data_IF_842779536194
#
_entry.id   IF_842779536194
#
_cell.length_a   1.000
_cell.length_b   1.000
_cell.length_c   1.000
_cell.angle_alpha   90.00
_cell.angle_beta   90.00
_cell.angle_gamma   90.00
#
_symmetry.space_group_name_H-M   'P 1'
#
loop_
_entity.id
_entity.type
_entity.pdbx_description
1 polymer ?
#
# COMPACT_ATOMS: atom_id res chain seq x y z
N UNK A 1 20.94 -10.40 -7.25
CA UNK A 1 20.24 -10.02 -6.46
C UNK A 1 19.00 -8.76 -6.56
N UNK A 2 17.46 -8.81 -6.81
CA UNK A 2 17.22 -7.37 -7.25
C UNK A 2 16.29 -6.89 -5.63
N UNK A 3 16.43 -5.50 -5.76
CA UNK A 3 15.76 -4.67 -4.40
C UNK A 3 14.19 -4.67 -4.55
N UNK A 4 13.43 -4.92 -4.17
CA UNK A 4 11.77 -5.48 -4.11
C UNK A 4 11.03 -4.22 -3.47
N UNK A 5 10.50 -3.29 -3.56
CA UNK A 5 9.32 -2.69 -3.07
C UNK A 5 8.14 -3.06 -3.24
N UNK A 6 7.77 -3.31 -1.88
CA UNK A 6 6.71 -3.88 -1.79
C UNK A 6 5.53 -3.09 -1.27
N UNK A 7 3.99 -2.50 -2.30
CA UNK A 7 3.56 -1.17 -1.55
C UNK A 7 2.06 -2.27 -1.62
N UNK A 8 1.61 -2.66 -0.06
CA UNK A 8 0.72 -3.79 0.19
C UNK A 8 -0.23 -2.77 0.65
N UNK A 9 -1.36 -2.95 0.26
CA UNK A 9 -3.20 -2.45 0.39
C UNK A 9 -4.37 -2.97 -0.06
N UNK A 10 -5.71 -2.61 0.63
CA UNK A 10 -6.71 -2.95 -0.07
C UNK A 10 -6.96 -2.08 -1.59
N UNK A 11 -6.75 -1.40 -1.93
CA UNK A 11 -6.31 -0.37 -3.20
C UNK A 11 -7.91 -0.41 -3.66
N UNK A 12 -8.56 0.08 -2.94
CA UNK A 12 -10.49 -0.01 -3.08
C UNK A 12 -11.07 1.86 -3.31
N UNK A 13 -10.54 2.44 -4.07
CA UNK A 13 -9.68 1.80 -5.48
C UNK A 13 -8.14 2.17 -5.17
N UNK A 14 -7.45 1.74 -5.65
CA UNK A 14 -5.98 2.69 -6.15
C UNK A 14 -6.38 4.00 -6.83
N UNK A 15 -5.21 4.90 -6.08
CA UNK A 15 -5.30 5.83 -6.50
C UNK A 15 -3.74 6.76 -6.68
N UNK A 16 -3.91 7.68 -7.38
CA UNK A 16 -2.66 8.48 -7.41
C UNK A 16 -1.86 8.99 -6.20
N UNK A 17 -2.45 9.02 -5.35
CA UNK A 17 -1.42 9.20 -3.67
C UNK A 17 -0.55 7.68 -3.81
N UNK A 18 -1.14 6.58 -3.72
CA UNK A 18 -0.35 5.15 -3.94
C UNK A 18 1.12 5.29 -5.34
N UNK A 19 0.61 5.80 -6.61
CA UNK A 19 1.57 5.90 -7.95
C UNK A 19 2.60 6.92 -7.41
N UNK A 20 2.93 7.83 -6.90
CA UNK A 20 3.31 8.30 -5.86
C UNK A 20 4.48 8.15 -5.04
N UNK A 21 3.74 7.49 -4.11
CA UNK A 21 4.57 7.10 -2.99
C UNK A 21 5.19 5.60 -3.31
N UNK A 22 4.67 4.91 -4.41
CA UNK A 22 5.28 3.44 -5.24
C UNK A 22 6.60 4.58 -6.16
N UNK A 23 6.51 5.42 -6.35
CA UNK A 23 7.57 6.51 -7.24
C UNK A 23 8.49 6.66 -6.61
N UNK A 24 8.39 8.00 -5.58
CA UNK A 24 9.04 8.24 -4.63
C UNK A 24 9.95 7.29 -4.40
N UNK A 25 9.34 5.62 -3.59
CA UNK A 25 10.23 4.76 -2.82
C UNK A 25 11.31 4.13 -4.04
N UNK A 26 10.73 3.60 -4.97
CA UNK A 26 11.66 3.89 -6.20
C UNK A 26 12.55 4.56 -6.50
N UNK A 27 12.55 5.67 -6.36
CA UNK A 27 13.88 6.81 -6.87
C UNK A 27 14.53 7.26 -5.57
N UNK A 28 13.87 6.90 -4.33
CA UNK A 28 14.99 7.58 -3.49
C UNK A 28 15.64 6.31 -2.80
N UNK A 29 15.46 5.20 -2.90
CA UNK A 29 15.98 4.15 -2.40
C UNK A 29 16.96 3.20 -3.46
N UNK A 30 16.64 3.60 -4.68
CA UNK A 30 17.18 3.00 -6.06
C UNK A 30 16.52 1.16 -5.91
N UNK A 31 15.41 1.22 -5.81
CA UNK A 31 14.89 -0.29 -6.52
C UNK A 31 14.55 -0.48 -7.41
N UNK A 32 15.22 -1.92 -7.83
CA UNK A 32 14.49 -2.47 -9.47
C UNK A 32 13.12 -2.53 -9.35
N UNK A 33 11.89 -2.67 -8.75
CA UNK A 33 11.18 -2.61 -9.24
C UNK A 33 10.30 -2.58 -7.89
N UNK A 34 8.69 -2.09 -8.15
CA UNK A 34 7.65 -1.75 -7.19
C UNK A 34 6.25 -2.97 -6.91
N UNK A 35 6.47 -4.06 -6.46
CA UNK A 35 5.11 -4.65 -6.17
C UNK A 35 3.91 -4.12 -6.01
N UNK A 36 3.01 -3.66 -6.67
CA UNK A 36 1.73 -3.50 -6.48
C UNK A 36 0.76 -4.65 -5.87
N UNK A 37 0.47 -4.96 -4.12
CA UNK A 37 0.14 -6.12 -4.01
C UNK A 37 -1.27 -5.76 -3.08
N UNK A 38 -2.45 -5.76 -3.81
CA UNK A 38 -3.93 -6.20 -3.31
C UNK A 38 -3.61 -7.31 -1.98
N UNK A 39 -4.45 -6.43 -1.00
CA UNK A 39 -4.95 -7.43 0.25
C UNK A 39 -5.80 -8.56 -0.72
N UNK A 40 -5.64 -10.00 -0.02
CA UNK A 40 -6.71 -10.88 -0.19
C UNK A 40 -8.18 -10.38 1.12
N UNK A 41 -7.57 -10.95 2.21
CA UNK A 41 -8.66 -11.15 2.99
C UNK A 41 -8.17 -10.03 4.36
N UNK A 42 -8.02 -8.22 4.26
CA UNK A 42 -7.68 -7.73 4.73
C UNK A 42 -8.28 -7.95 6.09
N UNK A 43 -7.78 -8.18 7.74
CA UNK A 43 -8.43 -8.80 8.76
C UNK A 43 -8.89 -7.52 9.78
N UNK A 44 -8.70 -6.13 9.06
CA UNK A 44 -9.27 -5.21 10.35
C UNK A 44 -10.20 -4.51 9.17
N UNK A 45 -10.47 -5.31 8.23
CA UNK A 45 -11.77 -4.77 7.14
C UNK A 45 -12.67 -5.54 7.25
N UNK A 46 -14.60 -5.25 7.32
CA UNK A 46 -15.58 -6.30 7.20
C UNK A 46 -15.68 -6.64 5.55
N UNK A 47 -15.29 -7.19 5.36
CA UNK A 47 -15.53 -8.21 4.05
C UNK A 47 -16.70 -7.34 3.27
N UNK A 48 -17.60 -7.12 4.10
CA UNK A 48 -19.17 -6.46 2.66
C UNK A 48 -19.04 -5.65 2.23
N UNK A 49 -17.42 -4.61 2.82
CA UNK A 49 -17.24 -3.41 2.84
C UNK A 49 -15.97 -3.00 1.79
N UNK A 50 -15.55 -4.35 1.13
CA UNK A 50 -14.44 -4.04 0.65
C UNK A 50 -15.05 -4.74 -1.16
N UNK A 51 -14.70 -4.02 -1.97
CA UNK A 51 -15.06 -4.21 -3.46
C UNK A 51 -14.01 -5.76 -4.07
N UNK A 52 -14.87 -6.41 -4.66
CA UNK A 52 -14.00 -7.62 -5.16
C UNK A 52 -12.69 -7.92 -5.50
N UNK A 53 -12.14 -8.50 -5.18
CA UNK A 53 -10.57 -8.24 -4.92
C UNK A 53 -10.65 -8.76 -6.91
N UNK A 54 -10.89 -9.47 -7.80
CA UNK A 54 -10.56 -9.34 -9.30
C UNK A 54 -11.00 -7.84 -9.78
N UNK A 55 -12.15 -7.03 -9.31
CA UNK A 55 -12.31 -5.41 -9.34
C UNK A 55 -10.30 -4.82 -9.11
N UNK A 56 -10.68 -4.79 -7.69
CA UNK A 56 -9.68 -4.22 -7.16
C UNK A 56 -8.42 -4.37 -7.94
N UNK A 57 -7.75 -5.86 -8.24
CA UNK A 57 -6.78 -6.34 -8.96
C UNK A 57 -6.64 -5.91 -10.49
N UNK A 58 -8.29 -5.21 -11.53
CA UNK A 58 -7.83 -4.87 -12.41
C UNK A 58 -7.87 -3.56 -12.25
N UNK A 59 -8.41 -2.84 -11.38
CA UNK A 59 -7.87 -0.93 -11.34
C UNK A 59 -6.53 -1.18 -10.85
N UNK A 60 -5.69 -2.23 -10.47
CA UNK A 60 -4.30 -1.79 -10.05
C UNK A 60 -3.64 -2.45 -10.97
N UNK A 61 -4.04 -3.01 -11.92
CA UNK A 61 -3.22 -3.05 -13.35
C UNK A 61 -3.56 -2.28 -14.21
N UNK A 62 -4.55 -1.23 -14.18
CA UNK A 62 -4.85 -0.13 -15.45
C UNK A 62 -4.28 0.55 -14.42
N UNK A 63 -3.91 0.90 -13.58
CA UNK A 63 -3.28 2.06 -12.99
C UNK A 63 -1.85 2.06 -13.14
N UNK A 64 -0.89 0.88 -13.26
CA UNK A 64 0.57 0.89 -13.08
C UNK A 64 0.71 0.33 -14.85
N UNK A 65 -0.34 -0.05 -15.29
CA UNK A 65 0.10 -0.14 -17.12
C UNK A 65 1.47 0.43 -17.86
N UNK A 66 1.39 2.23 -17.39
CA UNK A 66 2.35 2.79 -17.95
C UNK A 66 3.84 2.87 -17.42
N UNK A 67 4.25 2.23 -16.31
CA UNK A 67 5.23 2.23 -15.52
C UNK A 67 5.88 1.25 -15.60
N UNK A 68 7.30 1.14 -16.37
CA UNK A 68 7.62 0.11 -16.62
C UNK A 68 8.34 -1.15 -15.05
N UNK A 69 8.71 -0.16 -14.34
CA UNK A 69 8.68 -0.33 -12.88
C UNK A 69 7.59 -0.90 -11.70
N UNK A 70 6.71 -0.63 -12.25
CA UNK A 70 5.95 -1.05 -11.43
C UNK A 70 4.99 -2.31 -11.67
N UNK A 71 5.34 -3.73 -10.92
CA UNK A 71 4.92 -4.82 -11.01
C UNK A 71 3.32 -5.37 -10.26
N UNK A 72 2.50 -5.89 -11.20
CA UNK A 72 1.35 -6.34 -9.98
C UNK A 72 1.55 -7.71 -9.45
N UNK A 73 1.08 -7.87 -8.36
CA UNK A 73 1.50 -9.05 -7.28
C UNK A 73 0.30 -9.38 -6.69
N UNK A 74 -0.44 -10.47 -7.07
CA UNK A 74 -1.48 -11.32 -6.75
C UNK A 74 -1.29 -12.11 -5.88
N UNK A 75 -0.13 -12.58 -5.05
CA UNK A 75 0.31 -12.73 -4.33
C UNK A 75 -0.78 -12.79 -2.95
N UNK A 76 -0.83 -12.43 -2.34
CA UNK A 76 -1.68 -12.31 -1.63
C UNK A 76 -3.42 -12.45 -1.80
N UNK A 77 -3.86 -12.06 -2.96
CA UNK A 77 -5.00 -12.46 -3.47
C UNK A 77 -5.10 -13.72 -3.36
N UNK A 78 -4.30 -14.14 -3.92
CA UNK A 78 -4.76 -16.29 -4.33
C UNK A 78 -4.22 -16.89 -2.69
N UNK A 79 -4.68 -15.86 -1.87
CA UNK A 79 -4.09 -16.68 -0.28
C UNK A 79 -5.92 -16.88 -0.20
N UNK A 80 -6.17 -18.10 0.96
CA UNK A 80 -7.40 -18.27 1.51
C UNK A 80 -7.23 -17.43 3.03
N UNK A 81 -7.75 -17.39 3.47
CA UNK A 81 -7.99 -16.66 4.92
C UNK A 81 -7.48 -15.67 5.26
N UNK A 82 -7.27 -14.62 6.28
CA UNK A 82 -6.50 -13.88 6.46
C UNK A 82 -5.20 -13.33 6.29
N UNK A 83 -4.64 -12.45 5.36
CA UNK A 83 -3.46 -12.37 5.07
C UNK A 83 -2.89 -10.96 5.94
N UNK A 84 -1.90 -11.93 6.62
CA UNK A 84 -1.07 -11.02 7.65
C UNK A 84 0.42 -10.72 7.02
N UNK A 85 0.82 -9.30 7.35
CA UNK A 85 1.94 -9.33 6.59
C UNK A 85 3.39 -9.77 6.95
N UNK A 86 3.25 -10.38 8.14
CA UNK A 86 4.33 -11.28 8.44
C UNK A 86 4.42 -12.52 7.31
N UNK A 87 3.32 -13.09 7.54
CA UNK A 87 2.92 -14.53 6.98
C UNK A 87 3.50 -14.15 5.11
N UNK A 88 3.33 -13.14 4.52
CA UNK A 88 3.34 -12.42 3.54
C UNK A 88 4.72 -12.47 3.40
N UNK A 89 5.01 -11.71 3.64
CA UNK A 89 6.72 -11.75 3.87
C UNK A 89 7.70 -12.91 3.83
N UNK A 90 6.67 -13.96 5.10
CA UNK A 90 7.72 -15.09 4.60
C UNK A 90 7.55 -15.61 4.10
N UNK A 91 6.51 -15.72 3.22
CA UNK A 91 6.46 -16.88 1.57
C UNK A 91 6.71 -15.83 0.94
N UNK A 92 6.93 -14.79 0.44
CA UNK A 92 7.57 -14.13 -0.21
C UNK A 92 9.46 -14.24 -0.23
N UNK A 93 10.11 -14.38 0.61
CA UNK A 93 11.55 -14.69 1.09
C UNK A 93 11.71 -16.11 0.68
N UNK A 94 10.79 -16.99 1.16
CA UNK A 94 10.34 -18.59 0.74
C UNK A 94 10.75 -18.84 -0.73
N UNK A 95 10.18 -18.12 -1.64
CA UNK A 95 8.96 -18.40 -2.77
C UNK A 95 10.52 -17.02 -3.93
N UNK A 96 11.16 -16.58 -3.22
CA UNK A 96 12.08 -15.21 -4.03
C UNK A 96 13.28 -14.90 -3.27
N UNK A 97 14.36 -15.63 -2.49
CA UNK A 97 15.34 -15.98 -1.73
C UNK A 97 16.31 -15.21 -1.97
N UNK A 98 16.73 -14.70 -3.50
CA UNK A 98 17.48 -14.22 -4.43
C UNK A 98 17.02 -12.55 -3.98
N UNK A 99 16.14 -12.18 -3.89
CA UNK A 99 15.83 -10.80 -3.73
C UNK A 99 15.75 -10.09 -2.17
N UNK A 100 16.31 -9.10 -2.07
CA UNK A 100 15.55 -8.09 -1.26
C UNK A 100 14.58 -7.25 -0.93
N UNK A 101 13.68 -7.52 0.15
CA UNK A 101 12.02 -6.98 0.66
C UNK A 101 12.21 -5.35 1.17
N UNK A 102 11.66 -4.77 0.42
CA UNK A 102 11.24 -3.13 1.45
C UNK A 102 10.22 -3.13 1.29
N UNK A 103 9.32 -3.18 2.56
CA UNK A 103 7.82 -3.33 3.00
C UNK A 103 7.63 -1.73 2.99
N UNK A 104 6.75 -0.90 1.97
CA UNK A 104 6.43 0.65 1.79
C UNK A 104 4.95 0.44 2.47
N UNK A 105 5.21 1.76 3.57
CA UNK A 105 4.13 1.73 4.49
C UNK A 105 3.95 3.52 4.61
N UNK A 106 2.69 3.92 5.42
CA UNK A 106 2.56 5.42 5.73
C UNK A 106 3.15 5.19 7.15
N UNK A 107 2.64 6.61 7.20
CA UNK A 107 3.73 7.04 8.94
C UNK A 107 2.63 6.66 9.56
N UNK A 108 1.21 6.72 9.75
CA UNK A 108 0.15 5.76 10.59
C UNK A 108 0.39 4.48 10.75
N UNK A 109 0.98 3.50 9.98
CA UNK A 109 1.35 2.00 10.15
C UNK A 109 2.87 1.68 10.86
N UNK A 110 3.29 2.60 10.37
CA UNK A 110 4.99 2.88 11.56
C UNK A 110 4.32 3.13 13.08
N UNK A 111 3.40 3.57 13.45
CA UNK A 111 2.84 3.79 14.97
C UNK A 111 1.86 2.67 15.25
N UNK A 112 1.39 2.15 14.44
CA UNK A 112 0.41 0.96 15.16
C UNK A 112 1.18 -0.72 14.46
N UNK A 113 2.40 -0.38 13.99
CA UNK A 113 3.09 -1.72 13.99
C UNK A 113 3.70 -2.75 15.02
N UNK A 114 3.69 -1.87 16.14
CA UNK A 114 3.50 -3.24 17.43
C UNK A 114 2.51 -4.07 17.85
N UNK A 115 1.53 -3.52 16.95
CA UNK A 115 0.15 -3.68 17.21
C UNK A 115 -0.51 -5.25 16.29
N UNK A 116 0.75 -5.02 14.93
CA UNK A 116 0.42 -6.14 13.88
C UNK A 116 0.33 -7.74 14.49
N UNK A 117 0.20 -8.29 13.75
CA UNK A 117 0.19 -10.24 14.03
C UNK A 117 1.96 -9.88 13.48
N UNK A 118 2.58 -10.67 14.50
CA UNK A 118 4.36 -10.95 14.73
C UNK A 118 4.83 -9.64 14.11
N UNK A 119 4.78 -7.88 14.40
CA UNK A 119 5.59 -7.47 14.33
C UNK A 119 7.41 -7.51 14.01
N UNK A 120 7.76 -8.44 15.15
CA UNK A 120 8.99 -8.79 15.13
C UNK A 120 9.24 -9.55 13.49
N UNK A 121 8.42 -10.52 12.92
CA UNK A 121 8.98 -11.20 11.64
C UNK A 121 8.43 -10.32 10.62
N UNK A 122 7.87 -9.00 10.73
CA UNK A 122 8.06 -8.44 9.76
C UNK A 122 9.31 -7.27 9.01
N UNK A 123 9.62 -6.79 10.79
CA UNK A 123 11.06 -6.27 10.70
C UNK A 123 12.05 -6.83 10.29
N UNK A 124 11.93 -8.17 10.47
CA UNK A 124 13.48 -8.63 10.75
C UNK A 124 13.39 -8.80 8.70
N UNK A 125 12.41 -9.34 8.34
CA UNK A 125 12.07 -10.20 7.18
C UNK A 125 12.37 -9.11 5.90
N UNK A 126 11.84 -7.59 6.30
CA UNK A 126 11.88 -6.58 5.12
C UNK A 126 12.55 -5.26 5.51
N UNK A 127 13.12 -4.46 4.62
CA UNK A 127 13.71 -3.43 5.08
C UNK A 127 11.87 -2.16 4.98
N UNK A 128 12.09 -1.91 5.80
CA UNK A 128 10.63 -0.74 6.21
C UNK A 128 11.09 0.76 5.60
N UNK A 129 10.15 0.84 4.51
CA UNK A 129 9.99 2.07 4.23
C UNK A 129 8.88 3.14 4.37
N UNK A 130 9.31 4.04 5.22
CA UNK A 130 7.92 4.71 5.99
C UNK A 130 7.70 5.66 5.21
N UNK A 131 6.78 6.52 4.63
CA UNK A 131 6.72 7.53 4.13
C UNK A 131 6.34 8.55 5.33
N UNK A 132 6.95 9.56 5.30
CA UNK A 132 6.82 10.15 6.14
C UNK A 132 5.86 11.86 5.77
N UNK A 133 5.41 12.16 6.55
CA UNK A 133 4.03 13.45 6.29
C UNK A 133 4.57 14.32 6.70
N UNK A 134 4.73 15.60 5.96
CA UNK A 134 4.84 17.22 5.83
C UNK A 134 4.49 17.40 7.24
N UNK A 135 3.46 17.35 7.86
CA UNK A 135 2.50 18.34 8.40
C UNK A 135 2.79 17.46 10.01
N UNK A 136 3.44 17.87 10.71
CA UNK A 136 4.52 17.61 11.87
C UNK A 136 3.16 17.40 13.13
N UNK A 137 2.20 18.17 12.98
CA UNK A 137 1.04 18.07 13.79
C UNK A 137 -0.04 17.04 14.35
N UNK A 138 0.13 16.18 13.04
CA UNK A 138 -0.55 14.61 13.32
C UNK A 138 0.41 13.36 13.56
N UNK A 139 1.65 13.44 13.50
CA UNK A 139 2.61 13.02 14.11
C UNK A 139 4.04 13.11 14.40
N UNK A 140 4.18 14.41 15.58
CA UNK A 140 4.98 15.17 16.08
C UNK A 140 6.23 14.47 16.63
N UNK A 141 6.30 12.66 16.22
CA UNK A 141 7.86 12.62 16.83
C UNK A 141 8.04 11.23 16.13
N UNK A 142 7.85 11.67 14.28
CA UNK A 142 8.14 10.86 13.15
C UNK A 142 9.59 9.72 13.96
N UNK A 143 10.31 10.96 13.64
CA UNK A 143 12.00 10.70 14.13
C UNK A 143 12.43 10.14 14.76
N UNK A 144 11.74 9.90 16.17
CA UNK A 144 11.60 9.56 17.38
C UNK A 144 11.15 8.02 17.19
N UNK A 145 10.19 7.94 16.64
CA UNK A 145 9.86 6.59 16.27
C UNK A 145 10.21 5.80 15.51
N UNK A 146 11.00 6.16 14.71
CA UNK A 146 12.05 5.68 13.80
C UNK A 146 13.05 4.79 14.48
N UNK A 147 13.48 6.16 15.47
CA UNK A 147 15.13 5.48 16.55
C UNK A 147 14.39 4.32 17.05
N UNK A 148 12.89 4.75 17.77
CA UNK A 148 12.73 3.79 18.97
C UNK A 148 12.74 2.43 17.95
N UNK A 149 11.95 2.29 16.70
CA UNK A 149 11.39 0.78 16.37
C UNK A 149 13.21 0.18 16.30
N UNK A 150 13.80 1.13 15.54
CA UNK A 150 15.15 0.99 15.79
C UNK A 150 15.98 -0.09 16.11
N UNK A 151 16.13 0.84 17.78
CA UNK A 151 16.47 0.42 18.59
C UNK A 151 16.70 -0.77 19.36
N UNK A 152 14.56 -0.87 19.26
CA UNK A 152 14.14 -1.98 20.40
C UNK A 152 13.99 -3.22 19.24
N UNK A 153 14.24 -3.42 18.25
CA UNK A 153 13.77 -4.55 16.88
C UNK A 153 15.09 -4.69 16.14
N UNK A 154 15.98 -3.55 16.14
CA UNK A 154 17.14 -4.06 15.32
C UNK A 154 16.34 -3.43 14.39
N UNK A 155 15.66 -2.63 13.53
CA UNK A 155 14.64 -2.70 12.61
C UNK A 155 15.62 -1.30 11.47
N UNK A 156 15.70 -2.06 10.49
CA UNK A 156 16.21 -1.36 8.56
C UNK A 156 15.03 -0.66 8.78
N UNK A 157 14.91 0.74 8.80
CA UNK A 157 13.94 1.80 8.48
C UNK A 157 14.43 2.84 7.19
N UNK A 158 14.20 2.91 6.36
CA UNK A 158 14.55 4.38 5.59
C UNK A 158 13.03 4.87 5.50
N UNK A 159 13.47 6.48 5.42
CA UNK A 159 12.27 7.55 5.71
C UNK A 159 12.19 7.86 3.69
N UNK A 160 10.88 7.54 3.13
CA UNK A 160 10.21 8.42 2.10
C UNK A 160 10.21 9.72 2.12
N UNK A 161 10.77 10.73 1.79
CA UNK A 161 10.44 11.98 1.61
C UNK A 161 9.19 12.33 0.29
N UNK A 162 8.49 12.89 0.46
CA UNK A 162 7.51 13.65 -0.71
C UNK A 162 6.07 14.53 -0.37
N UNK A 163 6.00 14.95 -1.09
CA UNK A 163 4.49 15.70 -0.90
C UNK A 163 3.55 14.71 -0.94
N UNK A 164 2.87 14.85 0.39
CA UNK A 164 2.05 13.81 -0.02
C UNK A 164 0.56 14.71 -0.70
N UNK A 165 0.07 13.67 -1.59
CA UNK A 165 -1.27 14.23 -2.26
C UNK A 165 -2.39 14.25 -1.34
N UNK A 166 -3.28 14.61 -1.09
CA UNK A 166 -4.44 14.69 0.13
C UNK A 166 -5.31 13.92 -0.87
N UNK A 167 -5.30 12.54 -0.73
CA UNK A 167 -5.98 11.79 -1.78
C UNK A 167 -6.27 10.39 -0.74
N UNK A 168 -7.42 10.19 -0.47
CA UNK A 168 -7.52 9.08 0.56
C UNK A 168 -8.67 8.02 -0.74
N UNK A 169 -9.00 6.48 -0.86
CA UNK A 169 -9.73 5.43 -1.17
C UNK A 169 -11.07 5.93 -0.64
N UNK A 170 -11.51 6.02 0.70
CA UNK A 170 -12.61 6.66 1.20
C UNK A 170 -13.36 8.23 0.37
N UNK A 171 -11.97 9.11 0.35
CA UNK A 171 -12.51 10.00 -0.15
C UNK A 171 -13.21 9.97 -1.66
N UNK A 172 -12.32 9.26 -2.44
CA UNK A 172 -12.98 8.56 -3.99
C UNK A 172 -14.29 8.01 -4.13
N UNK A 173 -14.27 6.71 -3.16
CA UNK A 173 -15.47 6.44 -2.76
C UNK A 173 -16.79 7.06 -2.59
N UNK A 174 -16.70 8.07 -1.47
CA UNK A 174 -18.15 9.27 -1.28
C UNK A 174 -17.58 10.06 -2.10
N UNK A 175 -17.05 10.67 -3.13
CA UNK A 175 -16.84 11.74 -4.32
C UNK A 175 -18.35 11.13 -5.38
N UNK A 176 -17.39 9.63 -5.98
CA UNK A 176 -18.37 9.04 -6.93
C UNK A 176 -19.75 8.60 -6.27
N UNK A 177 -20.06 8.24 -5.10
CA UNK A 177 -21.27 8.30 -4.64
C UNK A 177 -22.41 9.65 -4.26
N UNK A 178 -21.69 10.72 -4.14
CA UNK A 178 -21.71 11.86 -4.73
C UNK A 178 -22.47 12.65 -6.10
N UNK A 179 -21.53 11.57 -7.20
CA UNK A 179 -21.73 12.12 -8.18
C UNK A 179 -20.51 13.07 -8.85
N UNK A 180 -19.89 13.40 -7.67
CA UNK A 180 -18.72 14.20 -8.03
C UNK A 180 -17.10 13.51 -8.90
N UNK A 181 -16.33 14.20 -9.69
CA UNK A 181 -15.12 14.17 -10.36
C UNK A 181 -14.61 13.05 -9.56
N UNK A 182 -13.78 12.45 -10.14
CA UNK A 182 -12.51 11.57 -9.21
C UNK A 182 -11.60 12.02 -10.57
N UNK A 183 -11.26 12.27 -11.44
CA UNK A 183 -10.64 12.37 -12.28
C UNK A 183 -9.10 12.87 -12.04
N UNK A 184 -8.96 13.85 -11.03
CA UNK A 184 -7.42 14.43 -10.58
C UNK A 184 -7.26 12.76 -9.70
N UNK A 185 -7.79 12.62 -8.78
CA UNK A 185 -7.66 12.15 -7.73
C UNK A 185 -6.84 10.38 -8.08
N UNK A 186 -7.48 9.74 -9.48
CA UNK A 186 -7.42 8.45 -10.04
C UNK A 186 -6.40 8.52 -10.97
N UNK A 187 -5.91 7.31 -11.87
CA UNK A 187 -5.68 7.70 -13.22
C UNK A 187 -6.80 7.37 -14.09
N UNK A 188 -6.77 7.71 -15.32
CA UNK A 188 -8.13 8.37 -16.03
C UNK A 188 -8.51 6.79 -16.39
N UNK A 189 -7.61 5.98 -16.89
CA UNK A 189 -8.14 4.17 -16.78
C UNK A 189 -9.05 3.71 -15.62
N UNK A 190 -8.44 4.12 -14.45
CA UNK A 190 -9.46 3.31 -13.20
C UNK A 190 -10.83 4.29 -13.30
N UNK A 191 -10.39 5.92 -13.76
CA UNK A 191 -11.91 6.19 -13.20
C UNK A 191 -13.09 6.20 -14.32
N UNK A 192 -12.43 5.71 -15.77
CA UNK A 192 -13.28 4.85 -16.83
C UNK A 192 -13.54 3.42 -16.15
N UNK A 193 -12.78 2.72 -15.62
CA UNK A 193 -13.14 1.50 -15.27
C UNK A 193 -14.22 1.47 -13.92
N UNK A 194 -14.35 2.27 -12.94
CA UNK A 194 -15.11 2.39 -11.98
C UNK A 194 -16.97 2.79 -12.38
N UNK A 195 -16.70 3.82 -13.61
CA UNK A 195 -17.71 4.41 -14.28
C UNK A 195 -18.54 3.54 -14.55
N UNK A 196 -17.51 1.98 -15.69
CA UNK A 196 -18.35 1.61 -16.98
C UNK A 196 -18.97 -0.09 -15.52
N UNK A 197 -18.23 -0.46 -14.58
CA UNK A 197 -18.37 -1.31 -13.97
C UNK A 197 -19.43 -0.66 -12.89
N UNK A 198 -19.94 0.84 -12.32
CA UNK A 198 -21.03 1.49 -11.80
C UNK A 198 -20.46 0.96 -10.30
N UNK A 199 -19.17 0.86 -9.56
CA UNK A 199 -18.73 0.67 -8.88
C UNK A 199 -18.91 2.13 -7.60
N UNK A 200 -19.16 1.78 -6.39
CA UNK A 200 -19.17 3.31 -5.70
C UNK A 200 -20.28 3.95 -5.48
N UNK A 201 -21.47 3.52 -6.29
CA UNK A 201 -22.28 4.57 -6.06
C UNK A 201 -23.25 4.14 -5.26
N UNK A 202 -23.43 3.56 -4.31
CA UNK A 202 -24.05 3.51 -2.97
C UNK A 202 -23.04 3.72 -1.94
N UNK A 203 -23.55 5.14 -1.30
CA UNK A 203 -22.76 5.57 -0.05
C UNK A 203 -21.94 4.04 0.91
N UNK A 204 -21.08 4.10 0.77
CA UNK A 204 -20.65 2.51 1.91
C UNK A 204 -20.17 3.67 3.67
N UNK A 205 -21.60 3.53 4.32
CA UNK A 205 -20.95 3.67 5.81
C UNK A 205 -19.77 3.06 5.98
N UNK A 206 -18.62 3.26 6.40
CA UNK A 206 -16.99 2.78 6.59
C UNK A 206 -17.40 3.01 8.28
#
# INVERSE_FOLDING_TARGET
MAKIGILGGTFDPVHNGHLALGKQAYEQFKLDEIWFMPSGHPPHKKSRLVTQGKEREDMVKLAIASVSYFVYSDFELKREGNTYTAQTLTLLREAYPQHEFYFIIGADSLYEIEQWYHPELVIKQAVLLAAARPYEKEHPNFEKQVKYLQEKFDARIGVIRFEEMDVSSRQIRKAVALGQSIKDLVPGSVAGYIRIHGLYREAFDD
#
